data_IF_755441120519
#
_entry.id   IF_755441120519
#
_cell.length_a   1.000
_cell.length_b   1.000
_cell.length_c   1.000
_cell.angle_alpha   90.00
_cell.angle_beta   90.00
_cell.angle_gamma   90.00
#
_symmetry.space_group_name_H-M   'P 1'
#
loop_
_entity.id
_entity.type
_entity.pdbx_description
1 polymer ?
#
# COMPACT_ATOMS: atom_id res chain seq x y z
N UNK A 1 -1.45 -17.74 -15.72
CA UNK A 1 -1.82 -16.95 -14.57
C UNK A 1 -0.71 -16.50 -13.90
N UNK A 2 -0.39 -15.67 -13.22
CA UNK A 2 0.86 -14.95 -12.10
C UNK A 2 0.74 -14.58 -11.35
N UNK A 3 0.98 -14.92 -10.27
CA UNK A 3 1.27 -13.71 -8.92
C UNK A 3 2.03 -13.27 -8.87
N UNK A 4 1.54 -11.76 -9.08
CA UNK A 4 3.02 -10.24 -8.65
C UNK A 4 2.83 -9.62 -7.91
N UNK A 5 3.81 -9.34 -7.12
CA UNK A 5 3.94 -8.79 -5.61
C UNK A 5 4.49 -7.21 -6.10
N UNK A 6 4.45 -6.11 -6.07
CA UNK A 6 4.86 -5.10 -5.49
C UNK A 6 4.91 -4.15 -4.94
N UNK A 7 6.15 -3.89 -4.47
CA UNK A 7 6.78 -3.33 -2.78
C UNK A 7 7.02 -1.75 -3.25
N UNK A 8 6.67 -0.74 -2.75
CA UNK A 8 7.10 0.17 -2.69
C UNK A 8 7.72 0.96 -1.35
N UNK A 9 8.93 1.49 -1.65
CA UNK A 9 9.91 2.04 -0.74
C UNK A 9 9.86 3.27 -0.37
N UNK A 10 8.70 4.18 -1.51
CA UNK A 10 8.82 5.80 -1.35
C UNK A 10 8.02 5.90 -0.25
N UNK A 11 8.83 7.08 0.43
CA UNK A 11 8.92 7.19 1.55
C UNK A 11 8.64 9.10 1.67
N UNK A 12 9.18 9.50 0.92
CA UNK A 12 9.48 11.09 0.79
C UNK A 12 7.92 11.78 0.60
N UNK A 13 7.11 11.03 -0.67
CA UNK A 13 5.86 11.59 -0.99
C UNK A 13 4.97 10.45 -1.57
N UNK A 14 3.34 10.92 -1.49
CA UNK A 14 2.28 9.97 -1.85
C UNK A 14 2.71 8.96 -3.26
N UNK A 15 3.13 10.00 -3.63
CA UNK A 15 3.42 9.19 -5.67
C UNK A 15 4.39 9.45 -6.16
N UNK A 16 5.09 9.12 -7.19
CA UNK A 16 6.61 9.18 -7.83
C UNK A 16 6.58 8.95 -8.72
N UNK A 17 7.85 8.90 -9.37
CA UNK A 17 8.11 8.57 -11.02
C UNK A 17 8.09 6.79 -10.69
N UNK A 18 8.70 6.11 -10.08
CA UNK A 18 8.51 4.83 -9.97
C UNK A 18 7.04 4.32 -9.70
N UNK A 19 6.42 5.20 -9.04
CA UNK A 19 5.23 4.48 -8.62
C UNK A 19 3.97 4.72 -10.01
N UNK A 20 4.15 5.51 -10.89
CA UNK A 20 3.67 5.69 -11.93
C UNK A 20 3.76 4.67 -12.54
N UNK A 21 5.39 4.42 -12.74
CA UNK A 21 5.96 3.29 -14.16
C UNK A 21 5.66 1.47 -13.13
N UNK A 22 5.49 1.37 -11.74
CA UNK A 22 4.55 -0.01 -11.67
C UNK A 22 3.06 -0.05 -11.29
N UNK A 23 2.79 1.00 -11.37
CA UNK A 23 1.50 1.14 -11.40
C UNK A 23 0.61 0.78 -12.85
N UNK A 24 1.09 1.57 -13.45
CA UNK A 24 0.68 1.45 -15.26
C UNK A 24 1.23 -0.52 -15.66
N UNK A 25 2.10 -0.72 -14.80
CA UNK A 25 2.55 -2.08 -14.90
C UNK A 25 1.39 -3.64 -14.62
N UNK A 26 1.37 -2.91 -13.16
CA UNK A 26 0.05 -3.43 -12.12
C UNK A 26 -1.13 -3.46 -12.72
N UNK A 27 -1.72 -2.42 -13.37
CA UNK A 27 -3.24 -2.07 -14.38
C UNK A 27 -3.09 -3.40 -15.41
N UNK A 28 -1.85 -3.20 -16.07
CA UNK A 28 -1.74 -4.09 -17.40
C UNK A 28 -1.46 -5.53 -17.20
N UNK A 29 -0.84 -5.92 -15.85
CA UNK A 29 -1.01 -6.95 -15.53
C UNK A 29 -2.17 -7.82 -15.16
N UNK A 30 -2.80 -7.07 -14.77
CA UNK A 30 -4.69 -7.07 -14.39
C UNK A 30 -5.27 -7.42 -15.25
N UNK A 31 -4.93 -6.89 -15.96
CA UNK A 31 -5.95 -6.59 -17.72
C UNK A 31 -5.22 -8.27 -18.34
N UNK A 32 -3.86 -8.49 -17.49
CA UNK A 32 -3.83 -10.01 -18.51
C UNK A 32 -4.15 -11.13 -17.96
N UNK A 33 -5.20 -10.98 -16.73
CA UNK A 33 -5.94 -12.06 -15.98
C UNK A 33 -4.68 -12.80 -14.89
N UNK A 34 -3.37 -11.80 -14.45
CA UNK A 34 -2.82 -11.79 -13.48
C UNK A 34 -3.24 -11.51 -12.14
N UNK A 35 -2.80 -12.12 -10.98
CA UNK A 35 -3.03 -11.92 -10.20
C UNK A 35 -1.97 -10.85 -8.90
N UNK A 36 -2.40 -9.67 -9.07
CA UNK A 36 -1.41 -8.34 -8.18
C UNK A 36 -1.40 -7.85 -7.31
N UNK A 37 -0.89 -7.76 -6.39
CA UNK A 37 -0.82 -7.47 -5.03
C UNK A 37 0.02 -6.08 -4.50
N UNK A 38 -0.31 -5.10 -4.19
CA UNK A 38 0.58 -3.96 -3.99
C UNK A 38 0.79 -3.85 -2.61
N UNK A 39 2.15 -3.52 -1.99
CA UNK A 39 2.14 -2.91 -0.55
C UNK A 39 2.55 -1.46 -0.49
N UNK A 40 2.37 -0.52 -0.23
CA UNK A 40 2.89 1.15 -0.51
C UNK A 40 2.36 1.42 0.94
N UNK A 41 3.19 2.57 1.15
CA UNK A 41 2.94 3.33 2.89
C UNK A 41 1.80 4.00 2.54
N UNK A 42 0.53 4.04 3.74
CA UNK A 42 -0.42 4.46 3.87
C UNK A 42 0.18 6.14 4.10
N UNK A 43 -0.77 6.76 2.84
CA UNK A 43 -1.12 8.22 3.25
C UNK A 43 -2.15 8.20 3.40
N UNK A 44 -2.54 9.79 4.06
CA UNK A 44 -3.85 9.70 4.39
C UNK A 44 -4.97 10.06 3.06
N UNK A 45 -4.37 10.04 2.24
CA UNK A 45 -5.22 9.81 0.92
C UNK A 45 -4.40 8.87 0.25
N UNK A 46 -5.83 7.49 -0.22
CA UNK A 46 -5.37 7.20 -1.41
C UNK A 46 -5.18 7.35 -2.28
N UNK A 47 -4.04 6.74 -3.16
CA UNK A 47 -3.86 7.68 -4.53
C UNK A 47 -5.00 7.12 -5.82
N UNK A 48 -5.47 7.72 -6.32
CA UNK A 48 -6.24 7.35 -7.57
C UNK A 48 -5.91 5.89 -8.70
N UNK A 49 -4.61 5.92 -8.52
CA UNK A 49 -4.03 4.90 -9.60
C UNK A 49 -4.27 3.41 -8.26
N UNK A 50 -3.79 3.43 -7.46
CA UNK A 50 -4.08 2.22 -6.31
C UNK A 50 -5.63 1.90 -6.40
N UNK A 51 -6.79 2.81 -6.35
CA UNK A 51 -7.84 2.70 -6.19
C UNK A 51 -8.65 2.37 -7.84
N UNK A 52 -7.69 2.39 -9.33
CA UNK A 52 -7.91 1.49 -9.84
C UNK A 52 -7.67 0.16 -9.99
N UNK A 53 -5.80 0.34 -9.70
CA UNK A 53 -5.85 -1.63 -8.74
C UNK A 53 -6.90 -1.93 -8.28
N UNK A 54 -7.15 -2.21 -7.63
CA UNK A 54 -8.51 -2.66 -6.81
C UNK A 54 -9.23 -2.60 -8.00
N UNK A 55 -9.98 -1.76 -8.24
CA UNK A 55 -10.99 -1.80 -9.58
C UNK A 55 -10.87 -2.61 -10.24
N UNK A 56 -9.62 -3.25 -11.10
CA UNK A 56 -9.35 -4.37 -11.85
C UNK A 56 -9.16 -5.62 -11.05
N UNK A 57 -9.16 -5.60 -9.79
CA UNK A 57 -9.18 -6.94 -9.15
C UNK A 57 -7.51 -7.19 -8.49
N UNK A 58 -7.03 -6.11 -8.24
CA UNK A 58 -5.56 -6.67 -7.86
C UNK A 58 -5.89 -5.88 -6.08
N UNK A 59 -5.07 -6.65 -5.36
CA UNK A 59 -5.22 -6.37 -3.73
C UNK A 59 -4.21 -5.63 -3.29
N UNK A 60 -4.43 -4.55 -2.36
CA UNK A 60 -4.14 -3.19 -1.60
C UNK A 60 -3.21 -4.01 -0.39
N UNK A 61 -2.04 -3.64 0.16
CA UNK A 61 -1.31 -3.60 1.42
C UNK A 61 -0.79 -2.41 1.89
N UNK A 62 -0.90 -1.99 2.74
CA UNK A 62 -0.27 -0.80 3.03
C UNK A 62 0.84 -0.91 4.39
N UNK A 63 1.96 -0.40 4.44
CA UNK A 63 3.05 -0.11 5.39
C UNK A 63 2.83 1.12 6.10
N UNK A 64 2.97 0.98 7.67
CA UNK A 64 2.54 2.21 8.28
C UNK A 64 3.59 3.38 8.11
N UNK A 65 3.38 4.62 8.22
CA UNK A 65 3.96 5.80 7.69
C UNK A 65 4.21 6.56 9.15
N UNK A 66 5.56 6.96 9.20
CA UNK A 66 5.73 7.14 10.53
C UNK A 66 5.86 8.66 10.44
N UNK A 67 6.57 9.23 9.29
CA UNK A 67 6.38 10.96 8.87
C UNK A 67 5.58 11.48 9.11
N UNK A 68 4.22 10.80 9.00
CA UNK A 68 2.90 11.41 9.32
C UNK A 68 2.99 11.74 10.35
N UNK A 69 3.23 12.95 11.04
CA UNK A 69 2.85 13.42 12.94
C UNK A 69 1.24 13.40 13.07
N UNK A 70 1.47 11.99 13.57
CA UNK A 70 -0.02 11.87 13.47
C UNK A 70 -0.54 12.99 14.69
N UNK A 71 -1.79 13.18 14.44
CA UNK A 71 -2.24 13.87 15.88
C UNK A 71 -2.65 12.64 17.08
N UNK A 72 -2.99 12.98 18.04
CA UNK A 72 -2.71 12.04 19.37
C UNK A 72 -3.30 10.91 19.21
N UNK A 73 -4.63 10.99 18.62
CA UNK A 73 -5.47 10.15 17.84
C UNK A 73 -4.59 8.71 17.44
N UNK A 74 -3.59 8.91 16.12
CA UNK A 74 -2.91 8.81 15.01
C UNK A 74 -1.65 7.83 15.95
N UNK A 75 -1.72 8.39 16.78
CA UNK A 75 -0.62 7.91 17.91
C UNK A 75 -1.15 6.66 18.96
N UNK A 76 -2.48 6.70 19.70
CA UNK A 76 -3.35 6.13 19.79
C UNK A 76 -3.12 4.55 19.14
N UNK A 77 -3.62 5.11 18.04
CA UNK A 77 -3.95 3.58 17.18
C UNK A 77 -3.33 2.92 16.33
N UNK A 78 -1.94 3.54 15.98
CA UNK A 78 -0.56 3.05 15.92
C UNK A 78 -0.22 2.23 16.95
N UNK A 79 -0.26 2.98 17.93
CA UNK A 79 0.05 1.78 19.47
C UNK A 79 -0.33 0.91 19.80
N UNK A 80 -1.72 1.25 19.66
CA UNK A 80 -2.92 -0.52 19.88
C UNK A 80 -2.49 -1.53 18.93
N UNK A 81 -2.42 -1.25 17.13
CA UNK A 81 -1.92 -2.22 16.15
C UNK A 81 -0.61 -2.35 16.72
N UNK A 82 0.22 -1.69 17.23
CA UNK A 82 1.80 -2.75 17.37
C UNK A 82 1.53 -3.63 18.88
N UNK A 83 0.67 -3.59 19.87
CA UNK A 83 0.52 -3.66 20.81
C UNK A 83 -0.30 -5.49 20.42
N UNK A 84 -1.44 -5.28 19.16
CA UNK A 84 -1.79 -6.18 18.99
C UNK A 84 -0.95 -7.02 18.18
N UNK A 85 0.23 -6.66 17.13
CA UNK A 85 0.71 -7.81 16.21
C UNK A 85 1.77 -8.35 17.35
N UNK A 86 2.21 -7.74 18.38
CA UNK A 86 3.49 -8.36 19.80
C UNK A 86 2.65 -9.48 20.15
N UNK A 87 1.45 -9.55 20.17
CA UNK A 87 0.47 -10.68 20.75
C UNK A 87 0.34 -11.34 20.22
N UNK A 88 0.18 -10.95 18.40
CA UNK A 88 0.04 -12.72 17.68
C UNK A 88 1.15 -12.88 17.30
N UNK A 89 2.23 -12.41 17.43
CA UNK A 89 3.76 -13.04 17.16
C UNK A 89 4.39 -13.67 18.79
N UNK A 90 3.61 -13.69 19.98
CA UNK A 90 4.81 -14.48 21.11
C UNK A 90 3.26 -15.07 21.30
#
# INVERSE_FOLDING_TARGET
MKKVFIFSTLEIAPWGGSEQMWSDAALKLSDMGNKVMTNTMEWPKVQDKLQQIKEHGGLLSFRPNYHIKGNITDKALNKVKDIGWKRAVA
#
